data_IF_003402764354
#
_entry.id   IF_003402764354
#
_cell.length_a   1.000
_cell.length_b   1.000
_cell.length_c   1.000
_cell.angle_alpha   90.00
_cell.angle_beta   90.00
_cell.angle_gamma   90.00
#
_symmetry.space_group_name_H-M   'P 1'
#
loop_
_entity.id
_entity.type
_entity.pdbx_description
1 polymer ?
#
# COMPACT_ATOMS: atom_id res chain seq x y z
N UNK A 1 27.56 3.24 -42.23
CA UNK A 1 26.36 4.15 -41.12
C UNK A 1 26.77 2.79 -39.95
N UNK A 2 26.70 3.29 -38.89
CA UNK A 2 26.44 2.35 -37.63
C UNK A 2 25.56 3.23 -36.58
N UNK A 3 24.59 2.46 -36.74
CA UNK A 3 23.32 2.61 -35.73
C UNK A 3 23.37 2.23 -34.34
N UNK A 4 24.19 3.31 -33.56
CA UNK A 4 24.34 3.11 -32.53
C UNK A 4 23.31 2.27 -31.37
N UNK A 5 23.06 1.39 -31.28
CA UNK A 5 21.76 0.91 -30.90
C UNK A 5 21.90 1.46 -28.94
N UNK A 6 21.57 1.76 -28.66
CA UNK A 6 21.18 2.81 -27.44
C UNK A 6 20.23 1.59 -26.25
N UNK A 7 21.18 0.77 -26.12
CA UNK A 7 20.66 -0.22 -25.00
C UNK A 7 20.81 -0.13 -23.67
N UNK A 8 19.81 0.08 -22.83
CA UNK A 8 20.12 -0.22 -21.94
C UNK A 8 20.19 -0.24 -20.79
N UNK A 9 20.56 0.78 -19.87
CA UNK A 9 20.98 0.60 -18.58
C UNK A 9 20.63 2.06 -17.12
N UNK A 10 19.26 2.49 -17.82
CA UNK A 10 18.97 3.57 -17.50
C UNK A 10 17.67 2.99 -16.19
N UNK A 11 17.59 1.90 -15.72
CA UNK A 11 16.93 1.32 -14.89
C UNK A 11 17.67 0.80 -13.30
N UNK A 12 18.74 1.84 -13.00
CA UNK A 12 19.50 1.20 -11.72
C UNK A 12 18.74 2.45 -10.88
N UNK A 13 18.20 1.66 -9.65
CA UNK A 13 17.52 2.37 -8.29
C UNK A 13 15.97 2.55 -8.34
N UNK A 14 15.28 2.20 -9.55
CA UNK A 14 14.13 2.21 -9.65
C UNK A 14 13.21 1.53 -9.00
N UNK A 15 13.69 0.20 -8.12
CA UNK A 15 13.08 -0.15 -6.95
C UNK A 15 12.87 0.50 -6.10
N UNK A 16 13.99 0.78 -5.20
CA UNK A 16 13.85 1.32 -4.43
C UNK A 16 13.75 3.01 -4.25
N UNK A 17 14.19 3.69 -5.12
CA UNK A 17 13.48 5.37 -5.41
C UNK A 17 11.66 4.87 -5.34
N UNK A 18 11.09 3.97 -6.17
CA UNK A 18 9.51 3.46 -5.79
C UNK A 18 9.28 3.19 -4.61
N UNK A 19 10.16 2.46 -3.54
CA UNK A 19 9.99 2.12 -1.96
C UNK A 19 9.97 3.22 -1.60
N UNK A 20 10.86 4.25 -1.59
CA UNK A 20 10.79 6.09 -1.01
C UNK A 20 9.73 6.56 -1.35
N UNK A 21 8.76 6.68 -2.32
CA UNK A 21 7.28 6.97 -2.45
C UNK A 21 7.67 7.70 -3.67
N UNK A 22 8.06 7.48 -4.62
CA UNK A 22 8.44 8.15 -6.15
C UNK A 22 7.42 6.97 -6.84
N UNK A 23 6.24 7.66 -7.80
CA UNK A 23 6.12 6.59 -9.07
C UNK A 23 7.04 6.19 -9.86
N UNK A 24 6.58 5.56 -10.51
CA UNK A 24 7.45 4.95 -11.59
C UNK A 24 8.35 5.64 -12.69
N UNK A 25 7.57 6.38 -13.45
CA UNK A 25 8.02 7.37 -14.25
C UNK A 25 8.91 8.53 -13.42
N UNK A 26 8.80 9.33 -12.17
CA UNK A 26 9.39 9.87 -11.49
C UNK A 26 11.21 8.89 -11.02
N UNK A 27 10.93 7.80 -10.57
CA UNK A 27 12.08 6.99 -10.19
C UNK A 27 12.95 6.86 -11.65
N UNK A 28 12.30 6.80 -13.04
CA UNK A 28 12.57 6.86 -14.23
C UNK A 28 13.56 8.33 -14.86
N UNK A 29 12.80 8.98 -15.06
CA UNK A 29 13.24 10.38 -15.14
C UNK A 29 14.47 10.50 -14.31
N UNK A 30 14.24 10.34 -12.61
CA UNK A 30 15.21 11.09 -11.43
C UNK A 30 16.60 10.10 -11.87
N UNK A 31 16.38 8.57 -12.32
CA UNK A 31 17.56 7.93 -12.52
C UNK A 31 18.44 8.10 -13.84
N UNK A 32 17.73 8.18 -15.00
CA UNK A 32 18.09 9.38 -15.73
C UNK A 32 19.02 10.49 -15.66
N UNK A 33 18.49 11.38 -14.95
CA UNK A 33 19.37 12.46 -14.29
C UNK A 33 20.15 12.34 -13.40
N UNK A 34 20.38 11.03 -12.75
CA UNK A 34 21.70 11.24 -11.90
C UNK A 34 22.93 9.99 -13.06
N UNK A 35 22.22 9.40 -13.60
CA UNK A 35 23.32 8.62 -14.77
C UNK A 35 23.82 9.92 -15.94
N UNK A 36 22.90 10.37 -16.21
CA UNK A 36 23.40 11.51 -17.06
C UNK A 36 23.31 13.00 -16.91
N UNK A 37 23.68 13.39 -15.84
CA UNK A 37 23.60 14.40 -14.91
C UNK A 37 22.72 16.03 -15.46
N UNK A 38 22.42 15.86 -16.70
CA UNK A 38 22.40 17.64 -16.90
C UNK A 38 21.06 16.40 -18.45
N UNK A 39 19.76 17.17 -18.52
CA UNK A 39 18.81 16.71 -19.62
C UNK A 39 17.51 17.37 -19.75
N UNK A 40 17.02 17.96 -21.31
CA UNK A 40 16.13 18.92 -21.48
C UNK A 40 15.43 17.60 -21.89
N UNK A 41 14.13 18.47 -21.70
CA UNK A 41 12.61 17.13 -21.18
C UNK A 41 12.77 16.10 -22.57
N UNK A 42 12.93 16.99 -23.70
CA UNK A 42 13.63 15.92 -24.94
C UNK A 42 14.33 14.71 -24.77
N UNK A 43 15.10 14.87 -24.22
CA UNK A 43 16.66 13.90 -24.06
C UNK A 43 16.06 12.97 -22.93
N UNK A 44 15.94 13.55 -21.95
CA UNK A 44 14.93 12.37 -21.06
C UNK A 44 13.73 11.73 -21.87
N UNK A 45 12.57 12.37 -22.67
CA UNK A 45 11.71 11.37 -22.87
C UNK A 45 12.42 10.37 -23.92
N UNK A 46 13.65 10.70 -24.95
CA UNK A 46 14.12 9.82 -25.78
C UNK A 46 14.79 8.50 -24.65
N UNK A 47 15.20 8.72 -23.90
CA UNK A 47 15.81 7.73 -22.26
C UNK A 47 15.46 6.93 -22.36
N UNK A 48 13.96 7.74 -21.49
CA UNK A 48 13.03 6.52 -20.67
C UNK A 48 11.91 6.29 -21.61
N UNK A 49 11.79 6.69 -22.73
CA UNK A 49 10.28 6.11 -23.50
C UNK A 49 8.95 6.81 -22.87
N UNK A 50 9.43 8.19 -21.99
CA UNK A 50 8.27 7.94 -21.58
C UNK A 50 7.48 9.84 -22.57
N UNK A 51 6.54 9.81 -22.64
CA UNK A 51 6.16 11.11 -23.36
C UNK A 51 6.36 12.34 -23.06
N UNK A 52 6.69 13.68 -24.00
CA UNK A 52 7.03 14.47 -23.17
C UNK A 52 6.12 14.85 -22.18
N UNK A 53 5.12 15.04 -22.41
CA UNK A 53 4.32 15.63 -21.58
C UNK A 53 4.14 15.71 -20.13
N UNK A 54 4.23 13.54 -20.23
CA UNK A 54 4.31 13.15 -18.27
C UNK A 54 5.74 13.37 -18.12
N UNK A 55 7.04 13.48 -18.93
CA UNK A 55 8.65 14.26 -18.68
C UNK A 55 8.05 15.51 -17.74
N UNK A 56 7.33 16.68 -18.55
CA UNK A 56 7.29 18.04 -17.65
C UNK A 56 6.79 17.59 -16.27
N UNK A 57 5.31 16.51 -16.48
CA UNK A 57 4.74 16.23 -15.11
C UNK A 57 5.72 15.84 -14.24
N UNK A 58 6.35 14.69 -14.43
CA UNK A 58 7.09 13.82 -13.09
C UNK A 58 8.65 14.69 -12.53
N UNK A 59 9.25 15.65 -13.66
CA UNK A 59 9.77 16.34 -13.44
C UNK A 59 9.45 17.89 -12.74
N UNK A 60 8.15 18.67 -12.98
CA UNK A 60 7.48 19.33 -11.93
C UNK A 60 7.49 18.29 -10.64
N UNK A 61 6.96 17.75 -10.26
CA UNK A 61 6.73 16.66 -8.61
C UNK A 61 8.23 16.93 -8.38
N UNK A 62 8.94 16.38 -9.18
CA UNK A 62 10.39 15.89 -8.33
C UNK A 62 11.34 17.58 -7.96
N UNK A 63 10.88 18.49 -8.84
CA UNK A 63 11.28 19.68 -8.24
C UNK A 63 10.77 19.88 -7.18
N UNK A 64 9.36 19.76 -6.80
CA UNK A 64 8.66 20.29 -5.81
C UNK A 64 9.21 19.67 -4.66
N UNK A 65 9.81 17.83 -5.00
CA UNK A 65 9.79 17.22 -3.60
C UNK A 65 11.75 17.63 -3.62
N UNK A 66 12.25 18.63 -4.07
CA UNK A 66 13.45 19.27 -4.20
C UNK A 66 14.48 18.27 -4.98
N UNK A 67 13.73 17.15 -5.45
CA UNK A 67 14.95 16.30 -5.63
C UNK A 67 15.69 16.65 -7.17
N UNK A 68 15.48 17.77 -7.87
CA UNK A 68 16.06 18.13 -9.59
C UNK A 68 15.78 19.44 -8.99
N UNK A 69 16.32 19.98 -10.43
CA UNK A 69 16.74 21.46 -10.29
C UNK A 69 16.53 21.63 -11.55
N UNK A 70 15.85 23.00 -12.35
CA UNK A 70 15.36 23.25 -13.50
C UNK A 70 16.47 24.31 -13.71
N UNK A 71 17.30 24.88 -15.15
CA UNK A 71 18.03 25.61 -15.62
C UNK A 71 17.71 26.12 -17.16
N UNK A 72 17.91 27.14 -17.39
CA UNK A 72 17.80 27.43 -19.23
C UNK A 72 19.03 27.44 -19.24
N UNK A 73 19.34 27.24 -21.00
CA UNK A 73 20.30 26.94 -21.26
C UNK A 73 20.43 27.39 -22.98
N UNK A 74 20.93 28.17 -23.61
CA UNK A 74 21.10 28.68 -25.07
C UNK A 74 19.19 28.53 -25.53
N UNK A 75 18.11 29.35 -24.91
CA UNK A 75 16.84 29.07 -25.11
C UNK A 75 16.53 27.79 -24.88
N UNK A 76 16.88 27.04 -24.19
CA UNK A 76 16.20 25.38 -23.67
C UNK A 76 16.30 25.32 -22.31
N UNK A 77 15.00 25.08 -22.16
CA UNK A 77 15.23 24.39 -20.44
C UNK A 77 15.57 22.50 -20.33
N UNK A 78 16.08 22.70 -19.23
CA UNK A 78 16.87 21.71 -18.99
C UNK A 78 17.14 21.03 -17.42
N UNK A 79 16.96 20.36 -17.16
CA UNK A 79 16.90 19.29 -15.95
C UNK A 79 18.11 18.62 -15.17
N UNK A 80 18.47 18.95 -13.93
CA UNK A 80 19.75 18.15 -13.35
C UNK A 80 19.54 17.41 -12.12
N UNK A 81 19.75 15.94 -11.81
CA UNK A 81 19.80 15.71 -10.49
C UNK A 81 20.58 16.43 -9.35
N UNK A 82 19.64 17.14 -8.20
CA UNK A 82 20.44 17.81 -6.69
C UNK A 82 20.71 16.22 -5.64
N UNK A 83 21.62 16.71 -5.02
CA UNK A 83 22.14 15.55 -3.61
C UNK A 83 21.51 14.44 -3.72
N UNK A 84 21.65 13.09 -4.15
CA UNK A 84 21.03 12.29 -3.70
C UNK A 84 20.38 12.12 -1.89
N UNK A 85 21.55 12.68 -1.28
CA UNK A 85 21.27 12.70 0.48
C UNK A 85 19.94 13.16 0.87
N UNK A 86 19.10 14.31 -0.07
CA UNK A 86 18.10 15.09 -0.05
C UNK A 86 16.63 13.69 -0.12
N UNK A 87 17.07 12.47 -1.02
CA UNK A 87 16.22 10.88 -0.51
C UNK A 87 16.34 11.15 0.75
N UNK A 88 16.92 11.40 2.00
CA UNK A 88 16.84 10.88 3.13
C UNK A 88 15.45 11.95 3.66
N UNK A 89 15.38 13.48 2.94
CA UNK A 89 13.95 14.06 3.39
C UNK A 89 12.43 13.28 3.08
N UNK A 90 12.43 12.47 1.46
CA UNK A 90 11.89 11.61 1.54
C UNK A 90 11.44 10.97 2.60
N UNK A 91 11.84 10.11 2.56
CA UNK A 91 12.08 9.24 4.47
C UNK A 91 11.56 9.40 5.25
N UNK A 92 12.34 10.75 5.73
CA UNK A 92 11.64 11.80 6.86
C UNK A 92 10.50 12.18 7.14
N UNK A 93 9.96 12.87 5.78
CA UNK A 93 8.55 13.05 5.45
C UNK A 93 7.65 11.64 5.41
N UNK A 94 7.72 9.98 4.75
CA UNK A 94 7.25 8.91 5.17
C UNK A 94 6.74 8.54 6.56
N UNK A 95 8.27 8.54 7.24
CA UNK A 95 7.82 8.34 8.57
C UNK A 95 6.95 9.38 9.28
N UNK A 96 6.77 10.72 9.10
CA UNK A 96 5.70 11.81 9.40
C UNK A 96 4.34 11.66 9.16
N UNK A 97 4.70 11.35 7.88
CA UNK A 97 2.78 10.65 7.57
C UNK A 97 2.48 9.08 8.11
N UNK A 98 3.74 8.37 8.42
CA UNK A 98 3.01 6.56 8.91
C UNK A 98 2.36 6.77 10.72
N UNK A 99 3.77 7.80 11.55
CA UNK A 99 3.59 8.47 12.00
C UNK A 99 1.95 9.28 12.58
N UNK A 100 1.73 10.32 11.43
CA UNK A 100 0.32 10.83 11.79
C UNK A 100 -0.79 9.57 11.78
N UNK A 101 -0.58 8.59 10.68
CA UNK A 101 -2.14 7.47 10.75
C UNK A 101 -1.64 6.59 11.76
N UNK A 102 -0.68 6.35 12.70
CA UNK A 102 -0.48 5.55 13.57
C UNK A 102 -1.75 6.23 14.85
N UNK A 103 -1.23 7.61 14.58
CA UNK A 103 -2.63 8.53 15.27
C UNK A 103 -3.94 8.44 15.16
N UNK A 104 -4.08 8.60 13.72
CA UNK A 104 -5.38 8.54 13.41
C UNK A 104 -5.96 7.10 13.43
N UNK A 105 -5.35 5.94 13.84
CA UNK A 105 -5.24 4.89 13.76
C UNK A 105 -5.78 4.18 15.21
N UNK A 106 -4.72 4.54 16.36
CA UNK A 106 -5.15 4.77 17.96
C UNK A 106 -6.06 5.16 18.42
N UNK A 107 -6.84 6.39 17.65
CA UNK A 107 -7.91 7.19 17.87
C UNK A 107 -9.23 6.59 17.33
N UNK A 108 -9.38 6.25 15.98
CA UNK A 108 -10.53 5.20 15.50
C UNK A 108 -10.25 3.74 16.25
N UNK A 109 -9.60 2.98 16.38
CA UNK A 109 -9.77 1.66 17.08
C UNK A 109 -10.75 1.32 18.24
N UNK A 110 -11.12 2.21 19.47
CA UNK A 110 -11.69 1.96 20.16
C UNK A 110 -13.23 2.23 19.82
N UNK A 111 -13.76 2.98 18.78
CA UNK A 111 -14.66 3.21 17.85
C UNK A 111 -15.03 1.86 17.39
N UNK A 112 -13.91 1.53 16.47
CA UNK A 112 -14.24 0.04 15.67
C UNK A 112 -14.47 -1.29 16.61
N UNK A 113 -13.78 -1.05 17.58
CA UNK A 113 -14.04 -2.06 18.55
C UNK A 113 -15.36 -2.43 19.67
N UNK A 114 -16.04 -0.85 19.34
CA UNK A 114 -17.19 -0.94 19.89
C UNK A 114 -18.15 -1.60 18.54
N UNK A 115 -17.70 -0.81 17.66
CA UNK A 115 -18.55 -1.44 16.82
C UNK A 115 -18.58 -3.45 16.49
N UNK A 116 -17.20 -3.40 16.28
CA UNK A 116 -16.82 -4.91 16.20
C UNK A 116 -17.38 -5.88 17.32
N UNK A 117 -17.16 -5.78 18.77
CA UNK A 117 -17.59 -6.56 19.71
C UNK A 117 -19.54 -6.22 20.01
N UNK A 118 -20.19 -4.91 19.30
CA UNK A 118 -21.41 -5.31 19.03
C UNK A 118 -22.08 -6.53 18.48
N UNK A 119 -21.04 -6.52 17.34
CA UNK A 119 -21.70 -7.31 16.45
C UNK A 119 -21.25 -9.02 16.83
N UNK A 120 -20.44 -8.94 17.23
CA UNK A 120 -19.15 -10.40 17.72
C UNK A 120 -20.39 -11.01 18.81
N UNK A 121 -20.88 -10.17 20.01
CA UNK A 121 -21.36 -10.92 20.97
C UNK A 121 -23.32 -10.65 20.59
N UNK A 122 -23.51 -10.59 19.17
CA UNK A 122 -24.89 -10.41 19.14
C UNK A 122 -25.22 -12.28 19.01
N UNK A 123 -26.29 -12.53 19.67
CA UNK A 123 -26.76 -13.69 19.60
C UNK A 123 -26.73 -14.30 18.46
N UNK A 124 -25.93 -15.14 18.16
CA UNK A 124 -26.17 -15.88 16.55
C UNK A 124 -27.11 -17.23 16.24
N UNK A 125 -28.18 -16.55 15.98
CA UNK A 125 -29.08 -17.68 15.67
C UNK A 125 -29.10 -18.75 14.61
N UNK A 126 -28.35 -20.10 14.84
CA UNK A 126 -28.32 -21.10 14.20
C UNK A 126 -29.64 -21.90 13.79
N UNK A 127 -30.19 -22.23 12.58
CA UNK A 127 -30.70 -23.31 12.33
C UNK A 127 -30.15 -24.00 11.55
N UNK A 128 -30.63 -25.51 12.62
CA UNK A 128 -30.20 -26.91 11.65
C UNK A 128 -31.26 -27.23 12.02
N UNK A 129 -31.12 -28.69 10.72
CA UNK A 129 -32.63 -29.32 10.41
C UNK A 129 -31.96 -30.65 10.30
N UNK A 130 -33.15 -31.68 10.34
CA UNK A 130 -32.66 -33.03 10.48
C UNK A 130 -31.59 -33.67 11.37
N UNK A 131 -31.35 -34.82 11.17
CA UNK A 131 -30.81 -35.62 12.01
C UNK A 131 -29.01 -35.33 11.60
N UNK A 132 -28.36 -34.77 10.92
CA UNK A 132 -27.19 -34.47 10.42
C UNK A 132 -27.10 -32.50 10.96
N UNK A 133 -28.29 -32.16 10.98
CA UNK A 133 -27.82 -30.91 11.91
C UNK A 133 -27.64 -31.04 13.47
N UNK A 134 -28.32 -31.62 13.70
CA UNK A 134 -28.32 -32.82 14.88
C UNK A 134 -27.06 -32.56 15.69
N UNK A 135 -26.31 -33.86 14.39
CA UNK A 135 -24.94 -34.15 14.67
C UNK A 135 -24.32 -33.10 14.84
N UNK A 136 -24.39 -32.02 13.87
CA UNK A 136 -23.05 -30.98 13.61
C UNK A 136 -23.48 -30.07 14.84
N UNK A 137 -24.62 -29.68 15.70
CA UNK A 137 -24.44 -28.66 16.62
C UNK A 137 -24.01 -29.61 17.68
N UNK A 138 -24.44 -30.79 17.96
CA UNK A 138 -23.56 -31.97 18.69
C UNK A 138 -22.42 -31.25 18.77
N UNK A 139 -21.56 -32.08 18.23
CA UNK A 139 -20.21 -31.96 17.81
C UNK A 139 -20.09 -30.68 18.14
N UNK A 140 -19.88 -29.51 17.80
CA UNK A 140 -19.62 -28.33 17.65
C UNK A 140 -19.53 -27.68 18.98
N UNK A 141 -20.76 -28.05 20.11
CA UNK A 141 -21.12 -27.63 21.50
C UNK A 141 -19.90 -28.80 22.54
N UNK A 142 -19.66 -29.87 21.97
CA UNK A 142 -18.73 -30.80 22.40
C UNK A 142 -17.45 -30.66 22.12
N UNK A 143 -16.53 -30.15 20.96
CA UNK A 143 -15.38 -29.99 20.77
C UNK A 143 -14.85 -29.20 20.14
N UNK A 144 -15.87 -28.03 20.03
CA UNK A 144 -15.35 -26.50 19.02
C UNK A 144 -15.12 -25.46 19.76
N UNK A 145 -16.21 -25.95 21.21
CA UNK A 145 -17.17 -24.20 21.82
C UNK A 145 -16.08 -23.91 22.75
N UNK A 146 -16.15 -22.42 22.47
CA UNK A 146 -15.16 -22.04 23.44
C UNK A 146 -15.92 -21.60 24.93
N UNK A 147 -17.17 -21.52 24.74
CA UNK A 147 -17.95 -21.58 25.65
C UNK A 147 -18.05 -22.19 27.25
N UNK A 148 -17.78 -21.36 28.42
CA UNK A 148 -17.51 -21.93 29.64
C UNK A 148 -19.43 -22.76 30.23
N UNK A 149 -20.60 -22.50 29.81
CA UNK A 149 -21.55 -22.61 29.80
C UNK A 149 -21.75 -22.96 28.56
N UNK A 150 -23.04 -24.12 28.84
CA UNK A 150 -24.10 -24.28 27.42
C UNK A 150 -25.98 -24.26 27.94
N UNK A 151 -26.51 -24.00 27.80
CA UNK A 151 -27.86 -23.84 27.76
C UNK A 151 -28.94 -24.59 26.65
N UNK A 152 -28.84 -25.68 27.05
CA UNK A 152 -30.21 -26.43 26.27
C UNK A 152 -31.45 -26.50 26.73
N UNK A 153 -32.68 -25.73 25.85
CA UNK A 153 -33.96 -25.92 25.94
C UNK A 153 -34.08 -27.27 24.93
N UNK A 154 -34.26 -28.02 25.93
CA UNK A 154 -35.79 -28.89 25.30
C UNK A 154 -37.20 -28.83 25.69
N UNK A 155 -37.76 -28.74 24.42
CA UNK A 155 -39.79 -28.42 24.75
C UNK A 155 -40.13 -30.43 25.00
N UNK A 156 -40.51 -30.12 26.42
CA UNK A 156 -40.83 -31.90 26.43
C UNK A 156 -39.83 -32.23 27.04
N UNK A 157 -39.19 -32.21 28.60
CA UNK A 157 -38.23 -32.84 28.89
C UNK A 157 -38.67 -33.56 30.20
N UNK A 158 -40.24 -33.58 30.19
CA UNK A 158 -41.11 -34.21 31.60
C UNK A 158 -40.47 -35.55 31.53
N UNK A 159 -40.26 -36.57 30.29
CA UNK A 159 -40.49 -37.82 30.04
C UNK A 159 -38.62 -38.36 29.53
N UNK A 160 -38.00 -37.69 29.56
CA UNK A 160 -36.43 -38.15 29.37
C UNK A 160 -35.40 -38.41 30.42
N UNK A 161 -35.82 -39.57 30.52
CA UNK A 161 -34.43 -40.41 31.64
C UNK A 161 -32.91 -40.16 30.75
N UNK A 162 -31.96 -39.51 31.37
CA UNK A 162 -30.94 -39.66 31.30
C UNK A 162 -29.97 -41.29 31.74
N UNK A 163 -29.15 -41.91 30.43
CA UNK A 163 -28.81 -42.95 30.75
C UNK A 163 -27.91 -43.23 31.19
#
# INVERSE_FOLDING_TARGET
MYTITINTNHKMFIKELVDLGLNKGEAEVYSSLLQFGEASASEIAKRTNIGRTNVYEYANSLIKRGLISQFEQKNRIFFRADDPRLLKDLLDQRRRELRELETVLTEAMPRMETMFNRNANKPQTMFYHGETGYKEIMNYIFFDSPASEVYILVPDLDDFEAP
#
